data_IF_299912667944
#
_entry.id   IF_299912667944
#
_cell.length_a   1.000
_cell.length_b   1.000
_cell.length_c   1.000
_cell.angle_alpha   90.00
_cell.angle_beta   90.00
_cell.angle_gamma   90.00
#
_symmetry.space_group_name_H-M   'P 1'
#
loop_
_entity.id
_entity.type
_entity.pdbx_description
1 polymer ?
#
# COMPACT_ATOMS: atom_id res chain seq x y z
N UNK A 1 -15.78 -7.84 13.53
CA UNK A 1 -15.26 -7.88 11.77
C UNK A 1 -14.59 -6.33 11.46
N UNK A 2 -13.48 -6.57 11.05
CA UNK A 2 -13.18 -5.71 10.36
C UNK A 2 -13.20 -4.97 9.10
N UNK A 3 -13.80 -4.13 8.55
CA UNK A 3 -13.96 -3.68 7.26
C UNK A 3 -13.05 -2.96 7.01
N UNK A 4 -12.30 -3.77 5.73
CA UNK A 4 -11.67 -2.42 4.94
C UNK A 4 -12.49 -2.24 3.54
N UNK A 5 -12.85 -0.58 4.16
CA UNK A 5 -13.75 0.33 3.06
C UNK A 5 -12.61 0.43 2.09
N UNK A 6 -12.57 -0.28 0.94
CA UNK A 6 -12.45 -0.25 -0.37
C UNK A 6 -12.49 0.36 -1.74
N UNK A 7 -13.54 1.36 -1.24
CA UNK A 7 -14.38 1.32 -2.56
C UNK A 7 -15.37 3.32 -1.52
N UNK A 8 -15.14 4.20 -2.17
CA UNK A 8 -15.64 5.54 -1.86
C UNK A 8 -17.03 5.50 -1.80
N UNK A 9 -17.89 4.50 -2.50
CA UNK A 9 -18.65 4.39 -2.97
C UNK A 9 -19.71 3.45 -1.93
N UNK A 10 -18.77 2.61 -1.25
CA UNK A 10 -19.97 2.01 -0.20
C UNK A 10 -19.75 2.95 0.88
N UNK A 11 -18.65 4.15 1.20
CA UNK A 11 -18.65 5.00 2.37
C UNK A 11 -20.27 6.07 2.03
N UNK A 12 -20.91 5.96 0.97
CA UNK A 12 -21.90 6.83 0.36
C UNK A 12 -23.07 6.33 1.16
N UNK A 13 -23.26 5.32 1.09
CA UNK A 13 -24.28 4.40 1.20
C UNK A 13 -24.64 4.28 3.09
N UNK A 14 -23.57 3.80 3.64
CA UNK A 14 -23.52 3.64 4.96
C UNK A 14 -22.74 5.15 5.84
N UNK A 15 -22.85 6.29 5.29
CA UNK A 15 -21.99 7.52 5.69
C UNK A 15 -23.07 7.88 6.76
N UNK A 16 -24.53 7.91 6.34
CA UNK A 16 -25.39 9.15 7.40
C UNK A 16 -25.74 7.98 8.41
N UNK A 17 -25.49 6.37 8.60
CA UNK A 17 -25.60 6.10 9.79
C UNK A 17 -24.50 6.10 11.19
N UNK A 18 -23.53 6.38 10.44
CA UNK A 18 -22.07 6.74 11.11
C UNK A 18 -21.79 8.13 11.50
N UNK A 19 -22.31 8.38 11.06
CA UNK A 19 -21.77 10.21 11.21
C UNK A 19 -20.68 11.05 10.20
N UNK A 20 -20.38 10.67 8.90
CA UNK A 20 -20.06 11.12 8.59
C UNK A 20 -20.73 12.01 7.39
N UNK A 21 -19.88 12.86 7.35
CA UNK A 21 -20.73 14.00 6.29
C UNK A 21 -19.50 14.17 5.22
N UNK A 22 -20.44 13.57 4.04
CA UNK A 22 -19.60 13.51 2.78
C UNK A 22 -18.54 15.35 2.76
N UNK A 23 -17.50 15.34 1.98
CA UNK A 23 -17.32 16.75 1.84
C UNK A 23 -17.96 17.74 1.06
N UNK A 24 -18.71 17.20 -0.24
CA UNK A 24 -19.85 18.15 -1.06
C UNK A 24 -20.72 18.11 -0.33
N UNK A 25 -21.33 17.85 1.25
CA UNK A 25 -22.38 18.23 1.87
C UNK A 25 -22.19 19.06 2.96
N UNK A 26 -20.76 19.73 2.77
CA UNK A 26 -19.99 20.81 3.74
C UNK A 26 -20.66 22.24 3.36
N UNK A 27 -21.64 22.95 4.00
CA UNK A 27 -22.05 24.30 3.68
C UNK A 27 -20.89 25.13 3.36
N UNK A 28 -19.78 25.22 3.67
CA UNK A 28 -18.84 26.08 3.60
C UNK A 28 -17.37 25.30 2.80
N UNK A 29 -17.51 23.82 2.00
CA UNK A 29 -16.36 23.34 1.21
C UNK A 29 -16.73 23.65 -0.25
N UNK A 30 -16.26 24.64 -1.04
CA UNK A 30 -15.97 24.72 -2.65
C UNK A 30 -14.76 23.58 -2.93
N UNK A 31 -15.71 22.66 -3.62
CA UNK A 31 -14.35 22.08 -4.77
C UNK A 31 -13.35 22.93 -4.88
N UNK A 32 -12.11 22.81 -5.20
CA UNK A 32 -10.60 23.25 -5.65
C UNK A 32 -11.58 23.64 -7.11
N UNK A 33 -11.36 24.95 -7.36
CA UNK A 33 -11.56 24.58 -8.96
C UNK A 33 -10.59 23.62 -9.38
N UNK A 34 -10.81 22.74 -10.45
CA UNK A 34 -9.63 21.63 -11.15
C UNK A 34 -8.92 22.93 -12.28
N UNK A 35 -7.98 23.41 -11.28
CA UNK A 35 -7.14 23.88 -12.23
C UNK A 35 -6.30 22.51 -12.49
N UNK A 36 -6.79 22.18 -14.46
CA UNK A 36 -5.81 21.65 -15.07
C UNK A 36 -4.36 21.92 -13.86
N UNK A 37 -4.54 20.61 -13.72
CA UNK A 37 -2.62 20.47 -12.85
C UNK A 37 -2.69 20.02 -14.84
N UNK A 38 -1.92 20.50 -15.41
CA UNK A 38 -1.30 20.04 -16.37
C UNK A 38 -0.71 18.78 -15.73
N UNK A 39 -0.62 17.35 -16.12
CA UNK A 39 -0.11 16.36 -15.85
C UNK A 39 1.01 16.64 -16.50
N UNK A 40 2.05 17.42 -15.83
CA UNK A 40 3.59 17.62 -15.87
C UNK A 40 4.05 16.36 -15.69
N UNK A 41 4.21 15.46 -16.79
CA UNK A 41 4.97 14.19 -17.02
C UNK A 41 6.50 14.76 -16.10
N UNK A 42 6.34 14.19 -14.71
CA UNK A 42 6.68 14.06 -13.92
C UNK A 42 8.54 14.11 -14.47
N UNK A 43 8.88 15.11 -14.49
CA UNK A 43 10.85 15.42 -15.02
C UNK A 43 11.61 14.01 -14.44
N UNK A 44 11.10 12.91 -14.73
CA UNK A 44 11.73 11.31 -14.05
C UNK A 44 13.08 11.84 -14.27
N UNK A 45 13.93 12.32 -13.49
CA UNK A 45 15.58 12.68 -13.29
C UNK A 45 16.47 11.79 -14.21
N UNK A 46 16.41 11.97 -15.10
CA UNK A 46 17.79 10.84 -15.99
C UNK A 46 18.60 10.62 -15.46
N UNK A 47 18.56 10.13 -13.95
CA UNK A 47 19.60 9.30 -13.23
C UNK A 47 19.71 8.07 -13.10
N UNK A 48 20.49 7.54 -12.54
CA UNK A 48 21.06 6.08 -12.46
C UNK A 48 21.31 5.63 -11.23
N UNK A 49 20.03 4.91 -10.51
CA UNK A 49 20.41 4.46 -8.84
C UNK A 49 20.97 3.31 -8.93
N UNK A 50 22.06 3.34 -8.69
CA UNK A 50 23.35 2.59 -8.49
C UNK A 50 22.86 1.89 -7.28
N UNK A 51 22.81 0.43 -7.24
CA UNK A 51 22.88 -0.64 -6.51
C UNK A 51 23.84 -1.61 -6.76
N UNK A 52 24.07 -2.19 -5.71
CA UNK A 52 25.10 -3.19 -5.54
C UNK A 52 25.57 -4.44 -6.59
N UNK A 53 24.49 -4.77 -6.72
CA UNK A 53 24.61 -5.97 -7.80
C UNK A 53 23.64 -5.53 -9.44
N UNK A 54 23.76 -3.84 -9.20
CA UNK A 54 23.36 -3.46 -10.84
C UNK A 54 22.80 -1.89 -10.81
N UNK A 55 22.07 -1.90 -11.87
CA UNK A 55 21.30 -0.10 -11.42
C UNK A 55 20.32 -0.40 -12.62
N UNK A 56 19.51 0.67 -12.14
CA UNK A 56 18.14 1.26 -13.16
C UNK A 56 18.17 2.67 -13.29
N UNK A 57 17.49 2.97 -14.23
CA UNK A 57 16.97 4.40 -14.68
C UNK A 57 15.54 4.43 -13.24
N UNK A 58 15.05 5.55 -12.63
CA UNK A 58 14.02 5.75 -11.83
C UNK A 58 12.65 4.97 -12.43
N UNK A 59 12.44 5.17 -13.80
CA UNK A 59 11.80 4.71 -14.95
C UNK A 59 11.65 3.21 -15.18
N UNK A 60 12.82 2.95 -15.06
CA UNK A 60 12.75 1.40 -15.07
C UNK A 60 12.31 0.48 -13.74
N UNK A 61 13.01 0.95 -12.54
CA UNK A 61 12.78 0.80 -11.51
C UNK A 61 11.24 0.98 -11.10
N UNK A 62 10.41 2.05 -11.82
CA UNK A 62 8.97 2.24 -11.29
C UNK A 62 8.21 1.21 -12.38
N UNK A 63 8.94 0.66 -13.29
CA UNK A 63 7.97 -0.70 -14.17
C UNK A 63 8.25 -1.90 -13.76
N UNK A 64 9.25 -2.31 -13.41
CA UNK A 64 9.75 -3.64 -12.63
C UNK A 64 8.77 -3.64 -11.11
N UNK A 65 8.65 -2.56 -10.86
CA UNK A 65 7.83 -2.67 -8.85
C UNK A 65 6.47 -2.71 -9.37
N UNK A 66 6.00 -1.95 -10.45
CA UNK A 66 4.40 -2.05 -10.43
C UNK A 66 4.17 -3.81 -11.38
N UNK A 67 4.98 -3.99 -12.22
CA UNK A 67 5.48 -4.97 -13.07
C UNK A 67 5.05 -6.63 -11.74
N UNK A 68 5.63 -6.31 -10.78
CA UNK A 68 5.13 -7.70 -9.44
C UNK A 68 3.98 -7.75 -9.14
N UNK A 69 3.43 -8.89 -9.25
CA UNK A 69 2.04 -9.77 -8.43
C UNK A 69 1.67 -9.38 -7.40
N UNK A 70 2.13 -8.15 -6.74
CA UNK A 70 2.17 -8.02 -5.20
C UNK A 70 1.82 -6.34 -5.17
N UNK A 71 0.75 -6.11 -4.35
CA UNK A 71 0.75 -4.73 -3.82
C UNK A 71 2.39 -4.65 -3.16
N UNK A 72 2.62 -3.35 -3.13
CA UNK A 72 3.59 -2.92 -2.27
C UNK A 72 3.18 -1.36 -1.93
N UNK A 73 3.88 -1.48 -0.13
CA UNK A 73 3.64 0.14 0.43
C UNK A 73 4.83 0.01 0.95
N UNK A 74 5.51 1.09 1.14
CA UNK A 74 6.78 1.12 2.25
C UNK A 74 5.94 2.57 3.09
N UNK A 75 6.36 2.08 4.32
CA UNK A 75 6.27 3.72 5.47
C UNK A 75 7.54 3.91 6.19
N UNK A 76 7.72 4.73 5.57
CA UNK A 76 9.44 5.68 6.11
C UNK A 76 9.57 5.19 7.91
N UNK A 77 10.42 5.59 8.59
CA UNK A 77 10.69 5.85 10.03
C UNK A 77 10.00 6.78 11.17
N UNK A 78 9.90 7.92 10.11
CA UNK A 78 8.66 8.68 10.60
C UNK A 78 7.11 8.26 10.36
N UNK A 79 6.94 7.14 10.20
CA UNK A 79 5.42 6.46 10.18
C UNK A 79 4.35 6.95 9.05
N UNK A 80 5.41 7.17 7.98
CA UNK A 80 4.84 8.42 6.66
C UNK A 80 4.55 7.76 5.49
N UNK A 81 3.41 7.14 4.82
CA UNK A 81 3.83 6.80 3.68
C UNK A 81 4.74 7.33 2.70
N UNK A 82 5.72 6.59 1.94
CA UNK A 82 6.75 7.09 1.21
C UNK A 82 6.90 6.86 -0.02
N UNK A 83 6.13 5.43 -0.03
CA UNK A 83 6.07 4.91 -1.53
C UNK A 83 4.82 3.91 -1.26
N UNK A 84 4.49 3.83 -2.74
CA UNK A 84 3.12 2.44 -2.99
C UNK A 84 3.48 2.27 -4.60
N UNK A 85 3.30 0.95 -4.99
CA UNK A 85 3.57 0.12 -6.37
C UNK A 85 1.90 0.31 -6.86
N UNK A 86 2.02 0.59 -8.00
CA UNK A 86 0.37 1.27 -8.89
C UNK A 86 1.07 -0.27 -9.57
N UNK A 87 0.50 -1.09 -9.37
CA UNK A 87 -0.06 -2.74 -10.20
C UNK A 87 -1.21 -2.65 -10.66
N UNK A 88 -1.73 -3.27 -11.99
CA UNK A 88 -2.63 -3.10 -12.89
C UNK A 88 -3.92 -3.07 -11.89
N UNK A 89 -4.22 -4.23 -10.49
CA UNK A 89 -4.95 -4.53 -10.39
C UNK A 89 -4.47 -4.62 -8.59
N UNK A 90 -4.42 -3.42 -7.96
CA UNK A 90 -4.53 -2.97 -6.49
C UNK A 90 -5.45 -3.96 -5.82
N UNK A 91 -5.13 -4.37 -4.74
CA UNK A 91 -6.23 -5.09 -4.00
C UNK A 91 -6.39 -4.31 -2.85
N UNK A 92 -5.82 -3.35 -2.06
CA UNK A 92 -6.40 -2.07 -2.10
C UNK A 92 -6.16 -0.65 -2.68
N UNK A 93 -7.34 -0.28 -3.35
CA UNK A 93 -7.18 1.02 -4.22
C UNK A 93 -6.29 2.17 -3.22
N UNK A 94 -5.48 3.08 -4.25
CA UNK A 94 -4.41 4.20 -3.31
C UNK A 94 -4.38 5.37 -4.23
N UNK A 95 -4.22 6.44 -3.90
CA UNK A 95 -3.96 7.60 -4.41
C UNK A 95 -2.80 8.30 -4.19
N UNK A 96 -2.16 8.81 -4.97
CA UNK A 96 -1.31 9.74 -3.96
C UNK A 96 -1.52 10.96 -3.35
N UNK A 97 -2.65 11.21 -2.88
CA UNK A 97 -2.80 11.77 -1.41
C UNK A 97 -2.47 11.16 -0.42
N UNK A 98 -2.19 9.85 -0.15
CA UNK A 98 -1.70 9.54 1.06
C UNK A 98 0.15 9.77 1.00
N UNK A 99 0.54 9.64 0.28
CA UNK A 99 1.96 10.22 0.26
C UNK A 99 2.46 11.01 1.09
N UNK A 100 3.32 11.06 2.42
CA UNK A 100 3.80 12.09 3.54
C UNK A 100 2.39 11.49 4.46
N UNK A 101 1.60 10.66 4.41
CA UNK A 101 0.38 10.51 5.45
C UNK A 101 0.83 9.85 6.67
N UNK A 102 0.50 9.77 7.76
CA UNK A 102 0.75 9.09 8.83
C UNK A 102 0.12 7.86 8.67
N UNK A 103 0.70 6.73 8.80
CA UNK A 103 -0.20 5.27 8.29
C UNK A 103 -1.22 5.31 9.17
N UNK A 104 -1.29 5.25 10.70
CA UNK A 104 -2.43 5.56 11.35
C UNK A 104 -3.95 6.35 11.07
N UNK A 105 -3.13 7.36 9.87
CA UNK A 105 -5.03 8.06 9.82
C UNK A 105 -4.83 7.39 8.05
N UNK A 106 -4.34 6.20 7.53
CA UNK A 106 -4.84 5.17 6.42
C UNK A 106 -5.67 4.04 6.83
N UNK A 107 -5.90 4.17 8.49
CA UNK A 107 -6.76 3.15 8.52
C UNK A 107 -8.11 3.51 9.37
N UNK A 108 -9.28 2.79 9.28
CA UNK A 108 -10.42 3.04 10.55
C UNK A 108 -10.24 3.11 11.52
N UNK A 109 -10.62 3.91 12.17
CA UNK A 109 -11.01 3.83 13.45
C UNK A 109 -10.49 2.61 14.97
N UNK A 110 -11.46 1.45 13.80
CA UNK A 110 -11.74 0.27 14.61
C UNK A 110 -9.94 -0.37 14.71
N UNK A 111 -9.01 -0.02 13.70
CA UNK A 111 -8.20 -0.99 13.35
C UNK A 111 -6.60 -0.38 14.02
N UNK A 112 -6.57 1.04 14.39
CA UNK A 112 -6.13 2.26 14.28
C UNK A 112 -5.01 1.90 15.71
N UNK A 113 -5.64 1.06 16.34
CA UNK A 113 -4.93 0.08 17.86
C UNK A 113 -3.81 -1.16 17.39
N UNK A 114 -4.41 -1.59 16.62
CA UNK A 114 -4.22 -2.90 15.91
C UNK A 114 -2.16 -2.19 15.12
N UNK A 115 -2.80 -1.14 14.13
CA UNK A 115 -1.76 -1.03 13.30
C UNK A 115 -0.58 -0.39 14.31
N UNK A 116 -0.81 0.48 15.36
CA UNK A 116 0.12 1.25 16.37
C UNK A 116 1.26 -0.04 16.98
N UNK A 117 0.08 -0.86 17.53
CA UNK A 117 0.61 -2.15 17.83
C UNK A 117 2.20 -2.91 16.57
N UNK A 118 1.35 -3.08 15.70
CA UNK A 118 2.69 -3.49 14.64
C UNK A 118 3.28 -2.73 14.53
N UNK A 119 3.26 -1.24 13.99
CA UNK A 119 4.23 -0.38 13.87
C UNK A 119 5.03 -0.18 14.74
N UNK A 120 4.80 -0.57 15.88
CA UNK A 120 5.82 -0.33 17.50
C UNK A 120 6.76 -1.45 17.35
N UNK A 121 5.69 -2.79 17.22
CA UNK A 121 6.71 -4.13 17.30
C UNK A 121 7.72 -4.21 16.38
N UNK A 122 7.64 -3.88 15.40
CA UNK A 122 8.38 -3.67 13.95
C UNK A 122 9.54 -2.31 14.37
N UNK A 123 9.36 -1.57 14.52
CA UNK A 123 10.33 -0.11 15.10
C UNK A 123 11.03 -0.80 16.34
N UNK A 124 10.47 -1.24 17.06
CA UNK A 124 11.64 -1.59 18.29
C UNK A 124 12.24 -2.91 18.07
N UNK A 125 11.91 -3.50 17.28
CA UNK A 125 12.57 -4.72 16.82
C UNK A 125 11.94 -6.12 17.67
N UNK A 126 11.02 -6.10 18.76
CA UNK A 126 10.26 -6.71 19.05
C UNK A 126 9.61 -8.16 17.87
N UNK A 127 9.98 -7.92 17.10
CA UNK A 127 9.49 -8.71 15.57
C UNK A 127 10.12 -7.71 14.61
N UNK A 128 10.31 -8.65 13.57
CA UNK A 128 10.88 -7.95 11.96
C UNK A 128 9.50 -8.35 11.01
N UNK A 129 8.54 -9.34 11.19
CA UNK A 129 7.53 -9.80 10.66
C UNK A 129 6.33 -9.84 11.20
N UNK A 130 5.50 -9.38 10.34
CA UNK A 130 3.65 -9.41 11.31
C UNK A 130 3.47 -9.83 9.87
N UNK A 131 2.16 -10.82 10.41
CA UNK A 131 1.11 -11.16 9.09
C UNK A 131 -0.49 -11.61 8.84
N UNK A 132 -1.20 -11.78 8.39
CA UNK A 132 -2.47 -12.24 8.28
C UNK A 132 -2.91 -12.15 7.08
N UNK A 133 -4.29 -12.43 7.33
CA UNK A 133 -4.64 -13.28 5.60
C UNK A 133 -6.20 -13.55 5.77
N UNK A 134 -7.07 -12.69 4.90
CA UNK A 134 -8.50 -12.28 4.75
C UNK A 134 -9.08 -13.07 3.70
N UNK A 135 -10.38 -13.48 3.71
CA UNK A 135 -11.00 -13.94 2.39
C UNK A 135 -11.45 -12.35 1.90
N UNK A 136 -12.09 -12.13 0.59
CA UNK A 136 -12.35 -10.48 0.11
C UNK A 136 -12.76 -11.26 -1.09
N UNK A 137 -14.42 -11.49 -0.89
CA UNK A 137 -15.27 -11.54 -2.32
C UNK A 137 -14.50 -13.51 -2.71
N UNK A 138 -13.61 -13.80 -3.96
CA UNK A 138 -13.37 -13.75 -4.59
C UNK A 138 -11.58 -14.34 -4.35
N UNK A 139 -11.47 -13.76 -3.82
CA UNK A 139 -9.73 -13.49 -3.91
C UNK A 139 -9.07 -13.70 -2.08
N UNK A 140 -7.96 -14.35 -1.58
CA UNK A 140 -7.72 -14.87 -0.89
C UNK A 140 -6.04 -13.91 -0.43
N UNK A 141 -6.10 -12.99 0.46
CA UNK A 141 -6.06 -11.75 0.86
C UNK A 141 -4.64 -12.28 1.48
N UNK A 142 -3.10 -12.36 1.41
CA UNK A 142 -2.21 -12.59 2.40
C UNK A 142 -1.36 -11.15 2.56
N UNK A 143 -2.04 -10.37 3.66
CA UNK A 143 -1.08 -9.09 3.69
C UNK A 143 0.43 -9.53 5.05
N UNK A 144 1.65 -8.87 4.54
CA UNK A 144 2.58 -9.21 5.18
C UNK A 144 3.46 -7.93 5.15
N UNK A 145 3.83 -7.41 7.11
CA UNK A 145 4.61 -6.43 6.97
C UNK A 145 6.33 -6.71 7.71
N UNK A 146 6.93 -6.05 6.80
CA UNK A 146 8.40 -6.48 7.13
C UNK A 146 9.08 -5.28 7.61
N UNK A 147 9.80 -5.38 8.77
CA UNK A 147 10.88 -4.24 8.79
C UNK A 147 12.06 -4.18 8.39
N UNK A 148 12.34 -2.61 7.54
CA UNK A 148 13.32 -2.80 6.91
C UNK A 148 14.18 -1.73 7.75
N UNK A 149 15.40 -2.55 7.56
CA UNK A 149 16.66 -2.09 8.41
C UNK A 149 17.58 -2.02 7.62
N UNK A 150 18.65 -1.33 7.81
CA UNK A 150 20.00 -1.35 6.84
C UNK A 150 21.37 -1.82 7.57
N UNK A 151 22.03 -2.16 7.36
CA UNK A 151 23.29 -3.13 7.72
C UNK A 151 23.63 -3.22 9.07
N UNK A 152 23.69 -2.07 9.63
CA UNK A 152 23.62 -1.86 11.23
C UNK A 152 22.75 -1.98 12.33
N UNK A 153 21.14 -2.57 11.51
CA UNK A 153 20.17 -2.87 12.25
C UNK A 153 19.31 -1.48 12.57
N UNK A 154 19.46 -0.41 12.12
CA UNK A 154 18.83 0.74 12.17
C UNK A 154 17.63 0.19 11.28
N UNK A 155 16.07 0.39 12.13
CA UNK A 155 15.10 0.63 11.71
C UNK A 155 14.83 1.76 10.29
N UNK A 156 14.40 1.42 9.37
CA UNK A 156 13.84 2.57 8.52
C UNK A 156 12.82 2.64 7.44
N UNK A 157 12.26 1.84 7.85
CA UNK A 157 10.49 1.65 7.73
C UNK A 157 9.78 0.63 8.10
N UNK A 158 8.68 0.61 7.36
CA UNK A 158 7.75 -0.92 7.22
C UNK A 158 7.53 -0.92 5.75
N UNK A 159 7.97 -2.17 5.18
CA UNK A 159 7.10 -2.54 4.30
C UNK A 159 6.61 -3.74 4.56
N UNK A 160 4.93 -2.96 3.81
CA UNK A 160 3.87 -3.78 3.66
C UNK A 160 3.80 -4.31 2.23
N UNK A 161 3.46 -5.35 2.25
CA UNK A 161 3.21 -6.83 0.89
C UNK A 161 1.74 -7.35 0.89
N UNK A 162 0.85 -6.87 -0.29
CA UNK A 162 0.20 -7.98 0.26
C UNK A 162 -0.10 -8.42 -1.30
N UNK A 163 -0.86 -9.63 -1.67
CA UNK A 163 -1.03 -10.63 -2.59
C UNK A 163 -2.11 -11.41 -2.43
N UNK A 164 -3.29 -11.44 -3.95
CA UNK A 164 -3.80 -12.44 -3.65
C UNK A 164 -3.08 -13.86 -3.69
N UNK A 165 -3.72 -14.53 -2.87
CA UNK A 165 -2.78 -16.00 -3.27
C UNK A 165 -4.06 -17.07 -3.70
N UNK A 166 -5.04 -16.86 -3.55
CA UNK A 166 -6.21 -17.64 -4.35
C UNK A 166 -5.83 -18.64 -5.16
N UNK A 167 -5.03 -18.41 -6.44
CA UNK A 167 -4.62 -19.11 -7.59
C UNK A 167 -3.43 -20.31 -7.10
N UNK A 168 -2.78 -19.05 -6.42
CA UNK A 168 -1.32 -20.25 -5.61
C UNK A 168 -1.90 -21.59 -4.78
N UNK A 169 -2.89 -21.41 -4.33
CA UNK A 169 -3.26 -22.31 -3.23
C UNK A 169 -4.04 -23.37 -4.18
N UNK A 170 -4.05 -23.36 -5.29
CA UNK A 170 -4.85 -24.67 -6.44
C UNK A 170 -3.17 -24.88 -6.62
N UNK A 171 -2.22 -24.73 -6.70
CA UNK A 171 -0.96 -25.17 -7.36
C UNK A 171 -0.41 -26.56 -6.68
N UNK A 172 -0.59 -27.65 -7.16
CA UNK A 172 0.02 -29.00 -6.93
C UNK A 172 0.98 -29.76 -8.42
N UNK A 173 1.88 -30.54 -7.21
CA UNK A 173 2.59 -31.00 -8.56
C UNK A 173 3.59 -30.10 -9.17
N UNK A 174 4.21 -30.60 -9.69
CA UNK A 174 4.72 -29.86 -10.92
C UNK A 174 4.70 -28.99 -12.15
N UNK A 175 4.81 -27.84 -12.43
CA UNK A 175 4.54 -27.88 -13.95
C UNK A 175 6.14 -26.99 -14.43
N UNK A 176 6.45 -27.42 -15.25
CA UNK A 176 7.54 -27.48 -16.27
C UNK A 176 7.72 -26.14 -17.22
N UNK A 177 8.80 -25.53 -17.14
CA UNK A 177 8.58 -24.07 -18.40
C UNK A 177 8.02 -24.57 -19.64
N UNK A 178 8.63 -25.72 -20.04
CA UNK A 178 7.53 -26.24 -21.63
C UNK A 178 6.47 -27.01 -21.43
N UNK A 179 5.95 -27.17 -20.62
CA UNK A 179 4.22 -27.93 -19.75
C UNK A 179 3.55 -26.67 -20.55
N UNK A 180 2.56 -27.02 -21.88
CA UNK A 180 1.25 -26.11 -22.09
C UNK A 180 0.04 -26.51 -21.33
#
# INVERSE_FOLDING_TARGET
EVFFVTDWRQISEGSAEIGFCLLDDHPTWKAPTETKADASKANMSQGTIKLPTGHFTPEVLTHVLNTLPIDITFVDANDEVAYFSQANERIFARTTAIIGRKVINCHPPASMHVVEKIVADLKSGARDVADFYIHMGDKYVYIRYFAVRDDKGAYLGTLEVTQNIAEIQKLSGDKRLLDD
#
